data_IF_036157296374
#
_entry.id   IF_036157296374
#
_cell.length_a   1.000
_cell.length_b   1.000
_cell.length_c   1.000
_cell.angle_alpha   90.00
_cell.angle_beta   90.00
_cell.angle_gamma   90.00
#
_symmetry.space_group_name_H-M   'P 1'
#
loop_
_entity.id
_entity.type
_entity.pdbx_description
1 polymer ?
#
# COMPACT_ATOMS: atom_id res chain seq x y z
N UNK A 1 -9.15 27.76 26.10
CA UNK A 1 -9.12 27.14 24.20
C UNK A 1 -10.36 26.13 24.75
N UNK A 2 -11.33 26.37 23.69
CA UNK A 2 -12.57 26.05 23.42
C UNK A 2 -11.87 24.08 23.82
N UNK A 3 -12.96 23.51 24.32
CA UNK A 3 -12.55 21.84 24.67
C UNK A 3 -12.62 21.18 23.45
N UNK A 4 -11.23 20.82 23.20
CA UNK A 4 -11.09 20.09 21.68
C UNK A 4 -11.21 18.64 21.90
N UNK A 5 -12.43 18.00 22.20
CA UNK A 5 -12.70 16.76 22.65
C UNK A 5 -11.72 15.54 21.71
N UNK A 6 -11.30 16.05 20.31
CA UNK A 6 -11.00 15.22 19.20
C UNK A 6 -9.58 14.96 19.68
N UNK A 7 -8.80 15.88 20.27
CA UNK A 7 -7.76 16.12 20.55
C UNK A 7 -7.25 15.32 21.93
N UNK A 8 -7.89 15.30 22.70
CA UNK A 8 -7.96 14.84 24.15
C UNK A 8 -8.26 13.64 24.15
N UNK A 9 -9.39 13.12 23.43
CA UNK A 9 -10.16 11.97 23.83
C UNK A 9 -10.72 11.48 22.42
N UNK A 10 -9.73 10.78 20.93
CA UNK A 10 -10.07 10.72 20.05
C UNK A 10 -10.46 9.90 19.45
N UNK A 11 -10.57 8.57 20.38
CA UNK A 11 -10.71 7.15 20.27
C UNK A 11 -12.35 6.89 20.68
N UNK A 12 -12.80 6.38 19.51
CA UNK A 12 -13.78 6.18 19.99
C UNK A 12 -14.91 4.90 19.42
N UNK A 13 -13.58 3.82 18.98
CA UNK A 13 -14.19 2.73 18.69
C UNK A 13 -12.82 1.65 19.37
N UNK A 14 -13.44 0.24 19.42
CA UNK A 14 -12.70 -0.57 19.89
C UNK A 14 -11.57 -1.29 18.32
N UNK A 15 -10.28 -1.64 18.40
CA UNK A 15 -10.04 -1.65 17.43
C UNK A 15 -10.07 -3.35 16.90
N UNK A 16 -11.23 -3.86 17.90
CA UNK A 16 -11.31 -5.40 17.30
C UNK A 16 -12.60 -5.62 16.97
N UNK A 17 -13.37 -4.31 16.88
CA UNK A 17 -15.51 -4.53 16.79
C UNK A 17 -15.48 -3.63 15.54
N UNK A 18 -16.19 -3.95 14.94
CA UNK A 18 -17.26 -3.18 14.27
C UNK A 18 -17.34 -1.55 14.45
N UNK A 19 -16.07 -0.77 13.89
CA UNK A 19 -16.78 0.73 13.59
C UNK A 19 -17.91 1.16 13.89
N UNK A 20 -18.60 2.23 14.76
CA UNK A 20 -20.12 2.22 14.73
C UNK A 20 -20.05 3.70 15.19
N UNK A 21 -18.94 4.25 15.34
CA UNK A 21 -18.47 6.03 15.59
C UNK A 21 -17.79 6.47 14.69
N UNK A 22 -18.04 7.83 14.71
CA UNK A 22 -16.66 8.51 13.92
C UNK A 22 -17.07 10.30 14.18
N UNK A 23 -16.35 10.88 14.52
CA UNK A 23 -15.77 12.34 14.54
C UNK A 23 -16.18 12.82 13.12
N UNK A 24 -17.25 13.55 13.00
CA UNK A 24 -17.68 14.21 11.81
C UNK A 24 -16.30 15.82 11.66
N UNK A 25 -16.17 15.80 10.18
CA UNK A 25 -15.45 16.92 9.64
C UNK A 25 -15.85 17.51 9.02
N UNK A 26 -15.77 18.90 8.64
CA UNK A 26 -16.42 19.64 7.95
C UNK A 26 -15.57 19.78 6.61
N UNK A 27 -16.08 20.52 5.48
CA UNK A 27 -15.41 20.25 4.39
C UNK A 27 -13.97 20.82 3.91
N UNK A 28 -13.51 21.34 5.19
CA UNK A 28 -11.82 21.66 5.39
C UNK A 28 -11.38 20.34 6.00
N UNK A 29 -11.76 18.95 6.44
CA UNK A 29 -11.49 17.83 7.18
C UNK A 29 -11.21 18.46 8.45
N UNK A 30 -11.27 19.13 9.21
CA UNK A 30 -11.62 19.65 10.40
C UNK A 30 -12.28 19.38 11.19
N UNK A 31 -12.14 18.43 12.48
CA UNK A 31 -13.17 17.99 13.46
C UNK A 31 -14.21 18.79 14.27
N UNK A 32 -15.60 18.79 13.71
CA UNK A 32 -16.83 19.65 13.99
C UNK A 32 -17.15 19.53 15.56
N UNK A 33 -15.96 18.55 16.39
CA UNK A 33 -16.25 17.99 17.41
C UNK A 33 -17.99 17.33 17.68
N UNK A 34 -18.24 17.14 16.59
CA UNK A 34 -19.81 15.96 16.88
C UNK A 34 -19.55 14.64 16.59
N UNK A 35 -20.38 13.78 17.22
CA UNK A 35 -19.84 12.11 16.96
C UNK A 35 -21.06 11.63 16.41
N UNK A 36 -21.08 11.31 14.82
CA UNK A 36 -21.92 10.44 14.47
C UNK A 36 -22.19 9.12 14.87
N UNK A 37 -23.28 8.51 15.29
CA UNK A 37 -23.68 7.02 15.55
C UNK A 37 -24.00 6.07 14.12
N UNK A 38 -22.77 6.30 13.42
CA UNK A 38 -22.75 5.31 12.05
C UNK A 38 -21.06 5.24 12.08
N UNK A 39 -20.97 3.83 11.38
CA UNK A 39 -19.92 3.87 10.55
C UNK A 39 -19.31 4.97 9.80
N UNK A 40 -17.85 5.49 9.72
CA UNK A 40 -17.48 6.43 8.67
C UNK A 40 -17.26 5.95 7.32
N UNK A 41 -18.17 6.48 6.63
CA UNK A 41 -18.29 6.37 4.99
C UNK A 41 -16.80 6.56 5.03
N UNK A 42 -16.31 5.45 3.55
CA UNK A 42 -14.64 5.92 2.80
C UNK A 42 -15.15 7.03 2.43
N UNK A 43 -14.02 7.79 2.24
CA UNK A 43 -14.06 9.25 1.80
C UNK A 43 -12.70 9.48 1.69
N UNK A 44 -12.57 10.64 0.28
CA UNK A 44 -11.39 11.82 0.21
C UNK A 44 -11.53 12.35 1.50
N UNK A 45 -10.34 12.17 2.35
CA UNK A 45 -9.98 13.71 3.42
C UNK A 45 -9.32 13.35 4.09
N UNK A 46 -8.41 14.97 3.82
CA UNK A 46 -6.90 14.38 4.98
C UNK A 46 -6.99 15.37 5.71
N UNK A 47 -7.32 14.73 7.37
CA UNK A 47 -6.89 14.76 8.49
C UNK A 47 -6.30 16.18 9.22
N UNK A 48 -5.34 16.26 8.49
CA UNK A 48 -3.94 17.27 8.67
C UNK A 48 -4.38 18.95 8.89
N UNK A 49 -4.35 18.98 9.86
CA UNK A 49 -4.82 20.49 10.00
C UNK A 49 -4.36 21.47 9.23
N UNK A 50 -4.84 22.64 8.68
CA UNK A 50 -4.49 23.82 7.67
C UNK A 50 -3.86 24.79 8.94
N UNK A 51 -2.60 25.37 8.33
CA UNK A 51 -2.27 26.28 9.46
C UNK A 51 -2.91 27.45 9.52
N UNK A 52 -3.21 27.83 10.68
CA UNK A 52 -4.00 29.22 10.84
C UNK A 52 -3.70 30.57 10.21
N UNK A 53 -2.80 30.65 9.83
CA UNK A 53 -2.73 31.91 9.04
C UNK A 53 -1.89 31.42 7.29
N UNK A 54 -3.10 31.90 6.51
CA UNK A 54 -2.24 32.16 4.76
C UNK A 54 -1.51 33.24 4.81
N UNK A 55 -0.34 33.69 3.88
CA UNK A 55 -0.68 34.70 3.89
C UNK A 55 -1.41 35.10 2.31
N UNK A 56 -1.94 36.13 2.23
CA UNK A 56 -2.59 36.82 0.66
C UNK A 56 -1.65 37.21 -0.23
N UNK A 57 -2.35 36.11 -1.25
CA UNK A 57 -1.66 36.33 -2.62
C UNK A 57 -0.18 35.86 -2.67
N UNK A 58 -0.15 34.21 -1.57
CA UNK A 58 1.44 33.39 -2.36
C UNK A 58 0.59 31.90 -3.11
N UNK A 59 0.37 32.06 -4.73
CA UNK A 59 -0.02 30.89 -5.35
C UNK A 59 -0.19 29.70 -4.74
N UNK A 60 -0.88 29.07 -4.33
CA UNK A 60 -0.76 27.86 -3.62
C UNK A 60 -0.02 26.50 -4.37
N UNK A 61 1.44 26.80 -4.14
CA UNK A 61 2.31 25.59 -3.83
C UNK A 61 2.11 24.59 -3.26
N UNK A 62 1.25 23.48 -3.78
CA UNK A 62 0.97 22.24 -3.28
C UNK A 62 2.32 21.52 -2.80
N UNK A 63 2.57 21.59 -1.39
CA UNK A 63 3.83 21.09 -0.66
C UNK A 63 3.25 19.80 0.03
N UNK A 64 3.49 18.38 0.28
CA UNK A 64 3.72 17.80 1.01
C UNK A 64 2.81 17.96 2.18
N UNK A 65 2.08 18.56 2.17
CA UNK A 65 0.60 18.01 2.89
C UNK A 65 -0.18 17.61 2.00
N UNK A 66 -0.50 15.71 2.73
CA UNK A 66 -0.95 14.62 2.75
C UNK A 66 -2.47 15.30 1.77
N UNK A 67 -3.01 16.09 0.90
CA UNK A 67 -4.28 16.65 0.19
C UNK A 67 -4.53 14.69 -0.21
N UNK A 68 -5.37 14.69 0.41
CA UNK A 68 -6.26 13.56 -0.12
C UNK A 68 -7.39 14.28 -0.74
N UNK A 69 -7.28 15.23 -1.28
CA UNK A 69 -8.51 15.48 -2.49
C UNK A 69 -9.30 16.46 -2.42
N UNK A 70 -9.48 17.51 -1.64
CA UNK A 70 -10.24 18.22 -1.19
C UNK A 70 -9.91 19.21 -2.20
N UNK A 71 -9.88 19.30 -3.77
CA UNK A 71 -9.45 19.96 -4.90
C UNK A 71 -9.90 19.64 -5.97
N UNK A 72 -9.77 18.22 -6.28
CA UNK A 72 -9.62 17.55 -7.31
C UNK A 72 -11.33 17.40 -8.05
N UNK A 73 -12.53 18.08 -7.67
CA UNK A 73 -13.84 17.80 -8.23
C UNK A 73 -13.62 18.94 -9.65
N UNK A 74 -12.43 18.98 -10.46
CA UNK A 74 -13.03 19.25 -11.94
C UNK A 74 -13.54 18.36 -12.81
N UNK A 75 -14.82 18.65 -13.51
CA UNK A 75 -15.61 17.95 -14.41
C UNK A 75 -14.84 16.79 -15.38
N UNK A 76 -13.28 16.68 -14.98
CA UNK A 76 -12.18 15.92 -15.87
C UNK A 76 -12.01 14.44 -15.34
N UNK A 77 -12.17 14.41 -14.32
CA UNK A 77 -11.31 13.28 -13.56
C UNK A 77 -13.22 12.19 -12.89
N UNK A 78 -12.64 11.09 -13.97
CA UNK A 78 -13.66 10.40 -14.11
C UNK A 78 -13.47 9.22 -12.93
N UNK A 79 -12.72 9.34 -12.09
CA UNK A 79 -12.47 7.66 -11.06
C UNK A 79 -12.08 8.53 -9.62
N UNK A 80 -13.78 8.55 -9.27
CA UNK A 80 -13.62 8.42 -7.74
C UNK A 80 -14.22 6.93 -7.29
N UNK A 81 -13.18 6.30 -6.69
CA UNK A 81 -13.98 5.15 -6.76
C UNK A 81 -14.19 5.02 -5.23
N UNK A 82 -14.37 6.14 -4.38
CA UNK A 82 -15.42 6.05 -3.07
C UNK A 82 -16.92 5.26 -3.13
N UNK A 83 -18.34 5.61 -3.73
CA UNK A 83 -18.72 5.14 -4.00
C UNK A 83 -18.87 3.80 -3.73
N UNK A 84 -18.25 3.04 -5.01
CA UNK A 84 -18.13 1.27 -5.23
C UNK A 84 -17.53 0.98 -3.91
N UNK A 85 -16.38 1.22 -3.50
CA UNK A 85 -15.61 0.88 -1.77
C UNK A 85 -16.92 0.85 -0.77
N UNK A 86 -17.82 2.06 -0.94
CA UNK A 86 -18.77 2.53 0.34
C UNK A 86 -19.79 1.24 -0.01
N UNK A 87 -20.18 0.86 -1.57
CA UNK A 87 -21.28 -0.45 -1.57
C UNK A 87 -20.89 -1.77 -1.28
N UNK A 88 -19.52 -1.70 -1.67
CA UNK A 88 -18.78 -3.27 -1.55
C UNK A 88 -18.79 -3.74 0.02
N UNK A 89 -18.28 -2.45 0.33
CA UNK A 89 -18.23 -2.52 2.59
C UNK A 89 -19.61 -2.95 3.03
N UNK A 90 -20.77 -2.31 1.95
CA UNK A 90 -22.32 -2.79 2.69
C UNK A 90 -22.33 -4.34 2.02
N UNK A 91 -21.85 -4.86 1.30
CA UNK A 91 -22.02 -6.29 0.70
C UNK A 91 -21.29 -6.93 1.59
N UNK A 92 -20.22 -6.74 1.56
CA UNK A 92 -19.69 -7.41 2.90
C UNK A 92 -19.92 -7.87 4.47
N UNK A 93 -20.48 -6.60 4.80
CA UNK A 93 -21.25 -6.04 6.11
C UNK A 93 -22.50 -7.36 5.95
N UNK A 94 -23.20 -7.18 4.82
CA UNK A 94 -24.54 -8.40 4.82
C UNK A 94 -23.83 -9.38 4.66
N UNK A 95 -23.07 -9.61 3.61
CA UNK A 95 -22.50 -11.60 4.02
C UNK A 95 -21.75 -11.87 5.80
N UNK A 96 -21.22 -10.64 6.00
CA UNK A 96 -20.44 -10.97 7.19
C UNK A 96 -21.65 -11.57 8.85
N UNK A 97 -23.06 -10.63 8.18
CA UNK A 97 -24.41 -10.66 9.08
C UNK A 97 -24.51 -11.72 8.74
N UNK A 98 -24.53 -13.23 8.13
CA UNK A 98 -24.80 -14.25 7.59
C UNK A 98 -24.28 -15.35 9.16
N UNK A 99 -25.58 -15.58 9.62
CA UNK A 99 -25.33 -16.53 10.88
C UNK A 99 -24.58 -18.03 10.90
N UNK A 100 -25.28 -18.92 9.43
CA UNK A 100 -24.57 -20.22 9.23
C UNK A 100 -23.51 -20.13 8.38
N UNK A 101 -22.68 -20.73 9.03
CA UNK A 101 -21.41 -20.44 7.85
C UNK A 101 -21.37 -21.57 6.64
N UNK A 102 -22.61 -22.80 6.44
CA UNK A 102 -22.53 -23.03 5.07
C UNK A 102 -23.26 -22.43 4.09
N UNK A 103 -23.84 -20.92 4.34
CA UNK A 103 -24.74 -20.48 3.48
C UNK A 103 -23.35 -19.22 3.33
N UNK A 104 -22.02 -19.26 3.47
CA UNK A 104 -21.29 -18.18 3.31
C UNK A 104 -20.92 -18.02 1.76
N UNK A 105 -21.14 -19.11 1.12
CA UNK A 105 -20.44 -19.38 -0.20
C UNK A 105 -18.82 -19.61 -0.64
N UNK A 106 -18.30 -19.36 0.51
CA UNK A 106 -16.99 -20.21 0.23
C UNK A 106 -16.77 -21.18 1.05
N UNK A 107 -15.18 -22.03 0.67
CA UNK A 107 -15.18 -23.22 0.61
C UNK A 107 -14.81 -23.81 2.31
N UNK A 108 -15.33 -24.99 2.12
CA UNK A 108 -15.16 -25.05 3.64
C UNK A 108 -14.01 -24.82 4.73
N UNK A 109 -13.02 -24.62 3.91
CA UNK A 109 -11.13 -24.37 4.48
C UNK A 109 -11.52 -23.07 4.96
N UNK A 110 -11.70 -21.76 4.00
CA UNK A 110 -12.08 -20.43 3.79
C UNK A 110 -13.15 -20.25 5.23
N UNK A 111 -14.17 -21.03 5.30
CA UNK A 111 -15.18 -20.25 6.31
C UNK A 111 -14.86 -21.11 7.79
N UNK A 112 -13.78 -22.19 7.92
CA UNK A 112 -12.80 -22.57 8.68
C UNK A 112 -12.07 -21.05 9.35
N UNK A 113 -11.42 -20.94 8.63
CA UNK A 113 -10.31 -19.45 8.65
C UNK A 113 -11.15 -18.43 9.14
N UNK A 114 -12.36 -18.07 8.38
CA UNK A 114 -13.42 -17.24 9.13
C UNK A 114 -13.79 -17.43 10.48
N UNK A 115 -14.31 -18.69 10.55
CA UNK A 115 -14.70 -18.92 12.00
C UNK A 115 -13.68 -18.69 13.11
N UNK A 116 -12.56 -18.90 13.02
CA UNK A 116 -10.96 -18.76 13.54
C UNK A 116 -11.05 -17.01 13.77
N UNK A 117 -10.64 -16.20 12.46
CA UNK A 117 -10.72 -15.27 12.86
C UNK A 117 -11.87 -14.27 13.44
N UNK A 118 -13.59 -14.64 13.44
CA UNK A 118 -14.19 -13.89 13.88
C UNK A 118 -14.40 -14.29 15.41
N UNK A 119 -14.21 -15.40 16.02
CA UNK A 119 -14.90 -15.71 16.88
C UNK A 119 -13.84 -16.88 18.22
N UNK A 120 -12.76 -16.95 17.83
CA UNK A 120 -11.52 -17.84 18.60
C UNK A 120 -11.24 -16.89 19.40
N UNK A 121 -11.17 -17.62 20.37
CA UNK A 121 -10.51 -16.49 21.60
C UNK A 121 -8.66 -16.92 21.36
N UNK A 122 -8.25 -16.01 21.31
CA UNK A 122 -6.76 -15.06 20.76
C UNK A 122 -6.39 -15.44 22.03
N UNK A 123 -5.01 -15.66 22.74
CA UNK A 123 -4.41 -15.54 24.15
C UNK A 123 -4.09 -14.24 24.01
N UNK A 124 -3.11 -13.59 23.17
CA UNK A 124 -2.65 -12.57 23.28
C UNK A 124 -2.86 -11.55 22.10
N UNK A 125 -2.09 -11.77 20.90
CA UNK A 125 -2.05 -10.89 19.57
C UNK A 125 -3.78 -11.31 19.04
N UNK A 126 -4.98 -10.70 18.66
CA UNK A 126 -5.53 -11.14 18.28
C UNK A 126 -5.98 -10.10 16.81
N UNK A 127 -6.30 -10.33 15.70
CA UNK A 127 -6.61 -9.35 14.37
C UNK A 127 -7.34 -7.92 14.94
N UNK A 128 -7.05 -7.35 14.40
CA UNK A 128 -7.84 -5.85 14.47
C UNK A 128 -9.06 -6.21 13.52
N UNK A 129 -10.06 -5.45 13.30
CA UNK A 129 -10.95 -5.56 12.70
C UNK A 129 -11.07 -5.24 11.59
N UNK A 130 -10.04 -4.02 11.06
CA UNK A 130 -9.54 -3.85 9.94
C UNK A 130 -8.22 -4.85 8.85
N UNK A 131 -7.74 -5.57 9.62
CA UNK A 131 -7.31 -6.49 9.01
C UNK A 131 -8.32 -7.47 8.66
N UNK A 132 -8.98 -8.35 9.67
CA UNK A 132 -10.07 -9.21 9.14
C UNK A 132 -11.31 -9.12 7.95
N UNK A 133 -11.62 -7.62 7.78
CA UNK A 133 -12.13 -6.68 6.65
C UNK A 133 -11.53 -6.83 5.36
N UNK A 134 -10.34 -6.53 5.77
CA UNK A 134 -9.30 -6.68 4.27
C UNK A 134 -9.25 -7.55 3.86
N UNK A 135 -8.92 -9.20 4.42
CA UNK A 135 -8.80 -10.61 4.71
C UNK A 135 -10.29 -10.74 3.63
N UNK A 136 -11.35 -10.56 4.52
CA UNK A 136 -12.41 -10.66 3.96
C UNK A 136 -13.23 -10.40 2.95
N UNK A 137 -12.99 -8.91 2.41
CA UNK A 137 -12.93 -8.39 0.88
C UNK A 137 -12.28 -9.00 -0.28
N UNK A 138 -10.73 -9.55 0.07
CA UNK A 138 -10.50 -10.34 -0.60
C UNK A 138 -11.31 -11.60 -0.94
N UNK A 139 -11.24 -12.53 0.37
CA UNK A 139 -11.91 -13.51 0.20
C UNK A 139 -13.78 -13.68 -0.93
N UNK A 140 -14.15 -12.12 -0.19
CA UNK A 140 -15.58 -12.51 -0.79
C UNK A 140 -15.57 -11.76 -2.59
N UNK A 141 -14.76 -10.92 -2.94
CA UNK A 141 -14.42 -10.49 -4.41
C UNK A 141 -13.95 -12.16 -4.65
N UNK A 142 -13.23 -13.04 -4.33
CA UNK A 142 -12.39 -13.99 -5.39
C UNK A 142 -13.80 -15.24 -5.04
N UNK A 143 -14.34 -15.83 -4.11
CA UNK A 143 -15.06 -16.89 -3.78
C UNK A 143 -16.68 -16.41 -3.96
N UNK A 144 -16.94 -15.77 -3.17
CA UNK A 144 -18.40 -15.55 -3.07
C UNK A 144 -19.38 -14.38 -4.81
N UNK A 145 -18.39 -13.53 -4.81
CA UNK A 145 -18.53 -12.26 -5.88
C UNK A 145 -19.09 -13.08 -7.47
N UNK A 146 -17.77 -13.86 -7.75
CA UNK A 146 -18.38 -15.15 -9.24
C UNK A 146 -19.98 -15.18 -9.16
N UNK A 147 -20.51 -15.74 -8.02
CA UNK A 147 -21.61 -16.81 -7.96
C UNK A 147 -23.22 -15.48 -7.48
N UNK A 148 -22.73 -14.11 -7.70
CA UNK A 148 -23.83 -13.52 -7.43
C UNK A 148 -24.19 -12.63 -8.26
N UNK A 149 -25.07 -12.42 -8.84
CA UNK A 149 -25.66 -11.15 -10.18
C UNK A 149 -24.52 -9.39 -9.59
N UNK A 150 -24.82 -9.46 -8.38
CA UNK A 150 -24.18 -8.02 -7.83
C UNK A 150 -22.30 -8.18 -7.56
N UNK A 151 -22.08 -9.42 -7.38
CA UNK A 151 -20.66 -9.37 -7.37
C UNK A 151 -20.05 -9.72 -8.53
N UNK A 152 -20.84 -9.98 -9.85
CA UNK A 152 -20.04 -9.66 -10.70
C UNK A 152 -19.97 -8.33 -11.33
N UNK A 153 -21.12 -7.05 -11.10
CA UNK A 153 -20.72 -6.25 -11.20
C UNK A 153 -19.21 -5.27 -10.64
N UNK A 154 -19.14 -5.95 -9.30
CA UNK A 154 -17.91 -5.29 -8.91
C UNK A 154 -16.16 -6.03 -9.60
N UNK A 155 -16.52 -7.03 -10.35
CA UNK A 155 -15.41 -7.98 -11.08
C UNK A 155 -15.23 -7.22 -12.19
N UNK A 156 -16.45 -6.91 -12.84
CA UNK A 156 -16.32 -6.10 -13.69
C UNK A 156 -15.81 -4.88 -14.00
N UNK A 157 -15.83 -3.64 -12.95
CA UNK A 157 -15.80 -2.82 -12.36
C UNK A 157 -13.93 -3.06 -12.24
N UNK A 158 -13.18 -3.97 -11.25
CA UNK A 158 -11.97 -4.16 -11.21
C UNK A 158 -11.50 -4.51 -12.58
N UNK A 159 -11.84 -5.46 -13.26
CA UNK A 159 -11.57 -5.53 -14.57
C UNK A 159 -11.58 -4.69 -15.93
N UNK A 160 -12.38 -4.17 -15.86
CA UNK A 160 -11.96 -2.27 -16.04
C UNK A 160 -11.23 -1.26 -16.18
N UNK A 161 -10.75 -1.06 -14.49
CA UNK A 161 -10.33 -0.23 -13.90
C UNK A 161 -9.13 -0.72 -13.79
N UNK A 162 -8.36 -2.34 -14.16
CA UNK A 162 -7.57 -2.91 -13.94
C UNK A 162 -6.78 -2.90 -15.82
N UNK A 163 -8.07 -2.90 -16.71
CA UNK A 163 -7.55 -3.24 -18.35
C UNK A 163 -6.99 -1.30 -18.94
N UNK A 164 -7.51 -0.46 -18.17
CA UNK A 164 -7.39 1.01 -18.28
C UNK A 164 -5.72 1.21 -17.40
N UNK A 165 -5.55 0.95 -16.45
CA UNK A 165 -4.75 1.38 -15.76
C UNK A 165 -3.28 -0.08 -16.00
N UNK A 166 -3.67 -1.04 -16.05
CA UNK A 166 -2.56 -2.26 -15.74
C UNK A 166 -2.86 -3.37 -16.83
N UNK A 167 -2.87 -3.12 -17.94
CA UNK A 167 -3.24 -4.06 -18.97
C UNK A 167 -3.21 -5.58 -18.69
N UNK A 168 -1.89 -5.95 -17.96
CA UNK A 168 -1.21 -7.17 -18.18
C UNK A 168 -1.88 -7.70 -16.75
N UNK A 169 -2.20 -7.00 -15.74
CA UNK A 169 -2.14 -7.53 -14.38
C UNK A 169 -3.62 -7.39 -14.05
N UNK A 170 -4.24 -8.38 -13.15
CA UNK A 170 -5.09 -8.15 -12.03
C UNK A 170 -4.98 -7.32 -11.20
N UNK A 171 -5.22 -6.24 -10.45
CA UNK A 171 -4.81 -5.77 -9.21
C UNK A 171 -6.34 -5.35 -8.21
N UNK A 172 -6.04 -5.49 -6.74
CA UNK A 172 -6.98 -5.39 -6.20
C UNK A 172 -5.86 -4.55 -5.01
N UNK A 173 -6.27 -2.89 -4.33
CA UNK A 173 -5.97 -2.50 -3.72
C UNK A 173 -6.90 -2.34 -2.66
N UNK A 174 -6.09 -2.71 -1.28
CA UNK A 174 -6.48 -2.73 -0.15
C UNK A 174 -6.09 -2.04 0.59
N UNK A 175 -6.49 -0.47 1.14
CA UNK A 175 -6.32 0.71 2.05
C UNK A 175 -6.30 0.57 3.52
N UNK A 176 -5.07 0.12 3.72
CA UNK A 176 -4.60 0.72 5.72
C UNK A 176 -3.71 1.39 5.83
N UNK A 177 -4.37 2.08 6.89
CA UNK A 177 -3.52 3.03 7.51
C UNK A 177 -2.34 2.52 8.12
N UNK A 178 -0.98 3.19 7.83
CA UNK A 178 0.25 3.27 8.68
C UNK A 178 0.54 2.86 9.74
N UNK A 179 0.97 1.56 10.11
CA UNK A 179 0.90 1.10 11.88
C UNK A 179 -0.47 -0.03 11.66
N UNK A 180 -1.73 -0.15 11.05
CA UNK A 180 -2.81 -1.09 11.01
C UNK A 180 -2.37 -2.61 11.26
N UNK A 181 -1.36 -3.04 10.76
CA UNK A 181 -0.81 -4.51 10.36
C UNK A 181 -0.96 -4.95 8.95
N UNK A 182 -0.58 -4.32 8.00
CA UNK A 182 -0.52 -4.49 7.03
C UNK A 182 0.00 -6.03 6.73
N UNK A 183 1.04 -6.35 7.77
CA UNK A 183 2.00 -8.04 7.51
C UNK A 183 1.15 -9.24 8.10
N UNK A 184 -0.32 -8.80 8.94
CA UNK A 184 -1.00 -9.69 9.55
C UNK A 184 -1.93 -9.68 8.34
N UNK A 185 -2.47 -8.75 7.27
CA UNK A 185 -3.52 -8.86 6.70
C UNK A 185 -2.52 -10.09 5.86
N UNK A 186 -1.02 -9.86 4.93
CA UNK A 186 -0.47 -10.18 4.12
C UNK A 186 -0.60 -12.19 4.45
N UNK A 187 -0.15 -12.14 5.66
CA UNK A 187 -0.20 -13.60 6.44
C UNK A 187 -1.55 -14.23 6.50
N UNK A 188 -2.45 -13.48 6.87
CA UNK A 188 -4.26 -14.23 6.11
C UNK A 188 -4.41 -14.73 5.01
N UNK A 189 -3.37 -13.64 4.31
CA UNK A 189 -4.20 -14.16 2.95
C UNK A 189 -3.44 -15.27 2.15
N UNK A 190 -2.13 -15.32 2.65
CA UNK A 190 -0.96 -16.70 2.82
C UNK A 190 -1.75 -17.67 3.10
N UNK A 191 -2.28 -17.69 4.32
CA UNK A 191 -3.18 -18.58 4.93
C UNK A 191 -3.97 -19.18 4.42
N UNK A 192 -4.98 -18.63 4.24
CA UNK A 192 -6.06 -18.77 2.90
C UNK A 192 -5.86 -19.36 1.59
N UNK A 193 -5.17 -19.06 1.14
CA UNK A 193 -4.65 -19.50 -0.61
C UNK A 193 -4.21 -20.57 -0.08
N UNK A 194 -2.76 -21.04 0.79
CA UNK A 194 -2.02 -21.41 0.94
C UNK A 194 -2.91 -23.05 1.26
N UNK A 195 -3.40 -22.66 2.20
CA UNK A 195 -4.31 -23.88 2.73
C UNK A 195 -5.67 -24.16 1.89
N UNK A 196 -6.40 -23.87 1.29
CA UNK A 196 -7.25 -24.06 0.45
C UNK A 196 -6.60 -24.54 -0.94
N UNK A 197 -5.48 -23.89 -1.64
CA UNK A 197 -4.89 -24.98 -2.70
C UNK A 197 -4.10 -26.10 -2.41
N UNK A 198 -3.51 -26.53 -1.11
CA UNK A 198 -3.63 -27.84 -0.57
C UNK A 198 -4.41 -28.16 -0.40
N UNK A 199 -5.62 -28.15 0.24
CA UNK A 199 -6.61 -29.48 0.40
C UNK A 199 -7.62 -28.99 -0.92
N UNK A 200 -7.35 -28.26 -1.97
CA UNK A 200 -8.12 -28.34 -3.42
C UNK A 200 -7.41 -28.50 -4.08
N UNK A 201 -6.15 -29.64 -4.46
CA UNK A 201 -4.72 -29.60 -5.58
C UNK A 201 -5.75 -29.01 -6.99
N UNK A 202 -7.35 -29.91 -7.51
CA UNK A 202 -7.68 -29.35 -8.39
C UNK A 202 -8.66 -27.78 -8.66
N UNK A 203 -8.34 -27.11 -7.79
CA UNK A 203 -9.16 -25.67 -7.96
C UNK A 203 -7.76 -24.75 -8.31
N UNK A 204 -8.26 -24.21 -9.36
CA UNK A 204 -7.01 -22.70 -9.87
C UNK A 204 -7.36 -21.85 -9.33
N UNK A 205 -8.05 -21.46 -8.31
CA UNK A 205 -8.35 -20.21 -7.71
C UNK A 205 -7.75 -19.88 -6.77
N UNK A 206 -6.57 -20.62 -6.32
CA UNK A 206 -5.80 -21.08 -4.98
C UNK A 206 -4.53 -21.04 -5.27
N UNK A 207 -3.59 -20.42 -4.72
CA UNK A 207 -2.18 -20.77 -5.15
C UNK A 207 -1.14 -20.90 -3.57
N UNK A 208 -0.22 -22.08 -3.80
CA UNK A 208 1.10 -22.10 -2.92
C UNK A 208 1.89 -21.02 -3.09
N UNK A 209 2.23 -20.29 -4.49
CA UNK A 209 2.97 -19.37 -4.49
C UNK A 209 3.23 -18.14 -4.57
N UNK A 210 4.25 -17.57 -3.90
CA UNK A 210 3.90 -16.26 -3.56
C UNK A 210 4.80 -15.32 -3.42
N UNK A 211 4.82 -14.40 -4.44
CA UNK A 211 5.63 -13.32 -4.20
C UNK A 211 5.26 -11.78 -3.48
N UNK A 212 6.37 -11.64 -2.84
CA UNK A 212 6.02 -10.15 -1.69
C UNK A 212 7.16 -9.41 -2.43
N UNK A 213 6.71 -7.95 -2.47
CA UNK A 213 7.18 -7.41 -3.22
C UNK A 213 7.83 -6.17 -2.24
N UNK A 214 8.58 -5.43 -1.86
CA UNK A 214 8.56 -4.25 -0.89
C UNK A 214 9.79 -2.97 -1.52
N UNK A 215 9.07 -1.84 -1.16
CA UNK A 215 10.14 -0.67 -1.51
C UNK A 215 12.21 -0.43 -1.01
N UNK A 216 12.10 -0.93 -0.18
CA UNK A 216 13.60 -1.27 0.90
C UNK A 216 13.71 -2.32 0.97
N UNK A 217 15.04 -2.57 1.66
CA UNK A 217 15.91 -3.88 2.03
C UNK A 217 15.50 -3.82 3.58
N UNK A 218 15.24 -2.82 4.38
CA UNK A 218 14.59 -2.58 5.88
C UNK A 218 13.52 -2.91 5.78
N UNK A 219 12.80 -3.12 4.91
CA UNK A 219 11.28 -3.44 5.02
C UNK A 219 11.37 -5.47 4.78
N UNK A 220 11.88 -5.51 3.56
CA UNK A 220 12.18 -6.47 3.40
C UNK A 220 12.03 -7.92 4.24
N UNK A 221 13.55 -7.12 4.87
CA UNK A 221 13.81 -8.42 6.08
C UNK A 221 13.57 -8.23 7.48
N UNK A 222 12.44 -7.23 7.37
CA UNK A 222 10.94 -7.42 8.34
C UNK A 222 9.90 -8.27 8.19
N UNK A 223 9.73 -8.57 6.84
CA UNK A 223 8.78 -9.38 6.22
C UNK A 223 9.03 -10.65 6.37
N UNK A 224 10.01 -11.51 6.99
CA UNK A 224 10.69 -12.63 7.14
C UNK A 224 9.69 -13.30 7.88
N UNK A 225 9.22 -12.72 8.80
CA UNK A 225 7.79 -13.22 9.58
C UNK A 225 6.50 -13.85 9.05
N UNK A 226 6.61 -13.14 7.41
CA UNK A 226 5.46 -14.21 6.65
C UNK A 226 5.98 -15.37 6.22
N UNK A 227 7.77 -15.81 6.57
CA UNK A 227 7.81 -17.41 6.21
C UNK A 227 7.35 -18.45 7.05
N UNK A 228 6.92 -19.08 6.48
CA UNK A 228 6.73 -20.61 7.69
C UNK A 228 7.42 -20.96 8.90
N UNK A 229 8.53 -20.76 8.26
CA UNK A 229 9.41 -21.82 9.27
C UNK A 229 10.61 -21.01 10.19
N UNK A 230 9.96 -19.57 9.89
CA UNK A 230 10.67 -18.91 10.53
C UNK A 230 10.28 -18.49 12.00
N UNK A 231 11.02 -18.88 13.05
CA UNK A 231 10.90 -19.05 14.28
C UNK A 231 9.76 -17.74 14.93
N UNK A 232 9.80 -16.61 14.23
CA UNK A 232 8.84 -15.49 14.80
C UNK A 232 7.83 -15.72 13.84
N UNK A 233 7.59 -16.85 12.82
CA UNK A 233 6.36 -16.96 11.80
C UNK A 233 4.70 -16.18 12.78
N UNK A 234 4.20 -15.48 11.98
CA UNK A 234 2.87 -14.85 12.42
C UNK A 234 1.36 -16.02 12.01
N UNK A 235 2.01 -17.34 11.35
CA UNK A 235 0.95 -18.15 11.61
C UNK A 235 0.42 -18.88 12.83
N UNK A 236 1.69 -19.51 13.63
CA UNK A 236 1.80 -20.23 14.90
C UNK A 236 1.76 -18.86 15.77
N UNK A 237 3.14 -17.58 15.86
CA UNK A 237 2.78 -16.77 17.16
C UNK A 237 1.88 -16.13 17.47
N UNK A 238 1.01 -15.72 16.49
CA UNK A 238 -0.33 -14.71 16.61
C UNK A 238 -1.35 -15.58 16.49
N UNK A 239 -1.65 -16.97 16.82
CA UNK A 239 -2.77 -18.02 16.55
C UNK A 239 -3.53 -17.49 14.70
N UNK A 240 -2.97 -17.22 14.04
CA UNK A 240 -3.65 -16.31 12.79
C UNK A 240 -4.47 -18.10 12.13
N UNK A 241 -4.06 -19.42 12.34
CA UNK A 241 -4.31 -20.29 11.56
C UNK A 241 -4.70 -21.28 12.24
N UNK A 242 -5.52 -22.03 12.59
CA UNK A 242 -6.35 -23.33 13.73
C UNK A 242 -4.65 -24.31 13.44
N UNK A 243 -4.28 -24.91 14.31
CA UNK A 243 -3.20 -25.37 14.86
C UNK A 243 -2.79 -26.95 14.03
N UNK A 244 -4.33 -27.78 13.54
CA UNK A 244 -4.16 -28.74 12.43
C UNK A 244 -4.10 -28.20 11.24
N UNK A 245 -4.04 -26.82 10.64
CA UNK A 245 -3.93 -26.32 9.48
C UNK A 245 -2.48 -25.54 8.89
N UNK A 246 -1.73 -25.64 10.34
CA UNK A 246 -0.69 -25.38 10.43
C UNK A 246 0.58 -25.91 9.74
N UNK A 247 0.51 -27.27 9.73
CA UNK A 247 0.89 -28.29 8.60
C UNK A 247 1.05 -28.03 7.17
N UNK A 248 -0.18 -27.37 7.19
CA UNK A 248 -0.27 -26.85 5.26
C UNK A 248 -0.12 -25.77 5.11
N UNK A 249 0.20 -24.64 6.11
CA UNK A 249 1.34 -23.67 5.51
C UNK A 249 2.79 -23.92 5.26
N UNK A 250 3.39 -24.56 6.00
CA UNK A 250 4.31 -25.22 5.67
C UNK A 250 4.65 -25.40 4.24
N UNK A 251 3.43 -25.68 3.18
CA UNK A 251 3.67 -26.09 1.86
C UNK A 251 3.74 -24.44 1.07
N UNK A 252 3.56 -23.84 1.54
CA UNK A 252 4.01 -22.24 0.79
C UNK A 252 5.42 -22.02 0.31
N UNK A 253 5.23 -21.19 -1.02
CA UNK A 253 6.45 -20.83 -1.05
C UNK A 253 6.41 -19.44 -1.40
N UNK A 254 7.02 -18.66 -0.47
CA UNK A 254 7.19 -17.13 -0.12
C UNK A 254 8.26 -16.66 -0.85
N UNK A 255 9.00 -16.07 -1.87
CA UNK A 255 9.89 -15.04 -1.99
C UNK A 255 9.68 -14.44 -1.71
N UNK A 256 10.12 -12.91 -0.29
CA UNK A 256 10.45 -11.81 -0.55
C UNK A 256 11.47 -10.85 -1.06
N UNK A 257 11.62 -9.83 -1.71
CA UNK A 257 12.34 -9.14 -2.29
C UNK A 257 12.25 -7.80 -2.76
N UNK A 258 13.13 -7.62 -2.98
CA UNK A 258 13.14 -5.80 -3.01
C UNK A 258 12.66 -5.35 -4.75
N UNK A 259 12.13 -4.17 -5.28
CA UNK A 259 11.67 -4.11 -6.60
C UNK A 259 12.89 -4.29 -7.23
N UNK A 260 14.07 -2.89 -6.61
CA UNK A 260 15.55 -3.50 -7.44
C UNK A 260 16.07 -4.74 -7.55
N UNK A 261 15.93 -5.58 -7.24
CA UNK A 261 16.10 -7.10 -7.36
C UNK A 261 15.71 -7.21 -9.09
N UNK A 262 14.51 -6.77 -9.61
CA UNK A 262 14.18 -7.34 -11.11
C UNK A 262 14.96 -6.31 -12.25
N UNK A 263 15.73 -5.62 -11.22
CA UNK A 263 16.91 -4.95 -12.80
C UNK A 263 17.84 -6.14 -13.01
N UNK A 264 17.45 -6.31 -14.64
CA UNK A 264 18.23 -7.29 -14.78
C UNK A 264 19.81 -6.55 -14.93
N UNK A 265 20.36 -7.34 -14.72
CA UNK A 265 21.95 -7.67 -15.01
C UNK A 265 22.79 -7.79 -16.19
N UNK A 266 23.76 -7.61 -16.43
CA UNK A 266 24.76 -8.22 -17.34
C UNK A 266 25.48 -9.22 -17.07
N UNK A 267 25.49 -10.16 -18.29
CA UNK A 267 25.79 -11.47 -18.32
C UNK A 267 27.21 -11.61 -18.15
N UNK A 268 28.04 -10.89 -19.04
CA UNK A 268 29.44 -11.10 -19.30
C UNK A 268 30.09 -9.36 -18.82
N UNK A 269 30.73 -9.22 -18.12
CA UNK A 269 31.82 -8.20 -17.82
C UNK A 269 32.45 -7.92 -18.58
N UNK A 270 32.07 -6.97 -19.88
CA UNK A 270 33.02 -6.78 -20.79
C UNK A 270 33.39 -5.01 -20.83
N UNK A 271 34.80 -5.23 -20.88
CA UNK A 271 34.70 -3.70 -21.17
C UNK A 271 34.64 -2.89 -22.38
N UNK A 272 34.57 -1.25 -22.50
CA UNK A 272 33.92 -0.55 -23.59
C UNK A 272 34.26 -1.31 -24.87
N UNK A 273 36.17 -1.30 -24.68
CA UNK A 273 37.25 -1.89 -26.00
C UNK A 273 36.26 -3.24 -25.62
N UNK A 274 36.42 -4.59 -25.14
CA UNK A 274 35.98 -5.53 -25.27
C UNK A 274 35.00 -6.08 -25.96
N UNK A 275 33.76 -4.80 -25.69
CA UNK A 275 32.39 -5.17 -26.55
C UNK A 275 32.31 -4.59 -28.39
N UNK A 276 33.05 -3.20 -28.23
CA UNK A 276 33.56 -3.27 -29.32
C UNK A 276 34.43 -3.96 -30.31
N UNK A 277 35.04 -4.89 -29.97
CA UNK A 277 35.79 -5.45 -30.51
C UNK A 277 34.83 -6.63 -31.00
N UNK A 278 34.06 -7.45 -29.60
CA UNK A 278 33.32 -8.48 -30.56
C UNK A 278 32.15 -8.35 -31.29
N UNK A 279 31.91 -6.76 -31.24
CA UNK A 279 30.97 -6.37 -32.17
C UNK A 279 31.11 -5.90 -33.58
N UNK A 280 32.79 -6.03 -33.82
CA UNK A 280 33.01 -5.85 -35.17
C UNK A 280 32.74 -4.93 -35.32
N UNK A 281 32.65 -4.42 -37.01
CA UNK A 281 32.49 -3.24 -38.04
C UNK A 281 31.39 -3.44 -38.22
N UNK A 282 30.67 -4.59 -38.36
CA UNK A 282 29.36 -4.87 -38.99
C UNK A 282 28.33 -5.81 -38.38
N UNK A 283 29.04 -6.26 -37.21
CA UNK A 283 28.10 -7.08 -36.31
C UNK A 283 26.81 -6.52 -35.26
N UNK A 284 26.02 -7.54 -35.10
CA UNK A 284 24.45 -6.83 -34.15
C UNK A 284 25.10 -6.87 -33.15
N UNK A 285 24.90 -5.52 -32.29
CA UNK A 285 24.66 -5.37 -30.70
C UNK A 285 24.74 -6.80 -29.93
N UNK A 286 25.86 -7.27 -29.58
CA UNK A 286 25.39 -8.06 -28.57
C UNK A 286 24.61 -7.93 -27.30
N UNK A 287 23.73 -8.39 -27.23
CA UNK A 287 22.54 -8.28 -26.30
C UNK A 287 22.99 -9.13 -25.15
N UNK A 288 23.55 -8.85 -24.37
CA UNK A 288 24.38 -9.04 -22.68
C UNK A 288 23.76 -9.14 -21.85
N UNK A 289 22.71 -8.50 -21.50
CA UNK A 289 21.68 -8.54 -20.77
C UNK A 289 20.92 -9.85 -20.35
N UNK A 290 20.34 -10.07 -19.47
CA UNK A 290 20.27 -11.17 -18.78
C UNK A 290 18.36 -11.26 -19.14
N UNK A 291 17.78 -12.48 -19.88
CA UNK A 291 16.81 -12.28 -20.36
C UNK A 291 15.47 -12.38 -18.66
N UNK A 292 14.55 -11.94 -19.11
CA UNK A 292 13.01 -12.28 -17.86
C UNK A 292 13.26 -13.54 -17.10
N UNK A 293 13.30 -14.60 -17.79
CA UNK A 293 13.91 -15.53 -17.24
C UNK A 293 14.69 -16.24 -16.09
N UNK A 294 15.94 -15.51 -17.02
CA UNK A 294 17.29 -15.63 -15.87
C UNK A 294 17.08 -14.24 -14.81
N UNK A 295 16.19 -13.42 -14.69
CA UNK A 295 15.99 -12.47 -14.11
C UNK A 295 15.60 -13.27 -12.47
N UNK A 296 14.24 -13.43 -13.31
CA UNK A 296 12.68 -14.45 -12.58
C UNK A 296 14.08 -15.95 -11.49
N UNK A 297 14.55 -16.69 -12.22
CA UNK A 297 15.47 -17.90 -11.97
C UNK A 297 16.37 -16.99 -10.80
N UNK A 298 17.07 -15.70 -10.97
CA UNK A 298 18.09 -15.42 -9.85
C UNK A 298 17.13 -14.70 -8.82
N UNK A 299 15.78 -14.02 -9.01
CA UNK A 299 15.28 -13.52 -7.76
C UNK A 299 14.26 -14.29 -7.29
N UNK A 300 14.13 -15.08 -7.83
CA UNK A 300 12.96 -16.44 -7.52
C UNK A 300 13.14 -17.45 -7.29
N UNK A 301 14.56 -18.13 -7.17
CA UNK A 301 14.21 -19.53 -7.76
C UNK A 301 13.23 -20.51 -7.34
N UNK A 302 12.74 -20.37 -5.86
CA UNK A 302 11.57 -21.04 -5.38
C UNK A 302 10.51 -21.13 -5.75
N UNK A 303 10.37 -20.14 -6.70
CA UNK A 303 8.94 -20.07 -7.35
C UNK A 303 8.94 -20.81 -8.74
N UNK A 304 10.08 -21.18 -9.02
CA UNK A 304 10.59 -21.56 -10.55
C UNK A 304 9.49 -23.37 -10.79
N UNK A 305 8.71 -23.31 -11.46
CA UNK A 305 8.12 -24.31 -12.27
C UNK A 305 6.40 -23.95 -11.30
N UNK A 306 6.50 -23.34 -10.79
CA UNK A 306 4.84 -22.96 -9.98
C UNK A 306 4.33 -22.35 -11.16
N UNK A 307 3.24 -22.34 -11.22
CA UNK A 307 2.26 -21.55 -11.74
C UNK A 307 1.53 -20.68 -11.09
N UNK A 308 0.89 -19.67 -11.09
CA UNK A 308 -0.53 -19.23 -10.79
C UNK A 308 -0.17 -17.76 -9.44
N UNK A 309 0.82 -17.13 -9.76
CA UNK A 309 1.71 -16.83 -8.42
C UNK A 309 0.42 -15.82 -7.83
N UNK A 310 0.43 -15.56 -6.54
CA UNK A 310 -0.17 -14.05 -6.29
C UNK A 310 0.91 -13.15 -5.38
N UNK A 311 0.76 -11.90 -5.87
CA UNK A 311 1.89 -11.09 -5.85
C UNK A 311 1.45 -10.35 -4.57
N UNK A 312 2.03 -10.20 -3.28
CA UNK A 312 1.59 -9.26 -2.74
C UNK A 312 2.86 -7.90 -2.63
N UNK A 313 2.14 -6.90 -2.73
CA UNK A 313 2.93 -5.57 -3.22
C UNK A 313 2.72 -4.66 -2.01
N UNK A 314 4.12 -4.60 -0.89
CA UNK A 314 3.86 -3.61 -0.49
C UNK A 314 4.50 -2.19 -0.39
N UNK A 315 3.42 -1.16 -0.13
CA UNK A 315 3.68 0.38 -0.53
C UNK A 315 3.56 0.49 -1.95
N UNK A 316 2.24 -0.03 -2.51
CA UNK A 316 2.01 -0.13 -3.75
C UNK A 316 1.63 0.90 -4.72
N UNK A 317 1.79 2.30 -3.58
CA UNK A 317 1.89 3.70 -4.45
C UNK A 317 3.25 3.89 -5.16
N UNK A 318 4.37 3.05 -4.72
CA UNK A 318 4.94 3.02 -5.58
C UNK A 318 5.29 2.26 -7.03
N UNK A 319 4.33 1.80 -6.94
CA UNK A 319 4.15 0.54 -8.02
C UNK A 319 2.87 0.92 -9.22
N UNK A 320 2.77 1.99 -10.35
CA UNK A 320 1.94 2.04 -10.91
C UNK A 320 2.69 2.01 -12.32
N UNK A 321 1.73 2.33 -13.30
CA UNK A 321 1.63 2.13 -15.09
C UNK A 321 1.81 4.11 -15.05
N UNK A 322 2.45 5.02 -15.44
CA UNK A 322 2.27 6.20 -16.10
C UNK A 322 1.23 6.12 -17.29
N UNK A 323 0.70 7.23 -17.34
CA UNK A 323 -0.37 7.37 -18.28
C UNK A 323 0.75 8.02 -19.23
N UNK A 324 0.53 7.75 -20.95
CA UNK A 324 1.21 8.53 -21.88
C UNK A 324 0.61 9.58 -21.83
N UNK A 325 1.83 10.67 -22.12
CA UNK A 325 1.49 12.01 -21.69
C UNK A 325 0.47 12.43 -22.36
N UNK A 326 -0.41 13.34 -21.44
CA UNK A 326 -1.27 14.23 -22.38
C UNK A 326 -0.94 15.53 -22.47
N UNK A 327 -1.38 16.51 -23.34
CA UNK A 327 -0.99 17.85 -23.49
C UNK A 327 -1.42 18.95 -22.90
N UNK A 328 -1.82 18.45 -21.66
CA UNK A 328 -2.14 18.92 -20.57
C UNK A 328 -1.48 18.68 -19.62
N UNK A 329 -0.19 17.90 -19.49
CA UNK A 329 0.51 18.34 -18.18
C UNK A 329 1.17 19.30 -17.91
N UNK A 330 1.39 20.16 -16.89
CA UNK A 330 2.10 20.82 -16.72
C UNK A 330 3.38 21.00 -16.23
N UNK A 331 4.43 21.52 -16.57
CA UNK A 331 5.96 21.46 -16.89
C UNK A 331 6.44 21.63 -15.71
N UNK A 332 6.52 20.15 -15.10
CA UNK A 332 7.57 20.26 -13.89
C UNK A 332 8.95 21.17 -13.78
N UNK A 333 9.21 21.81 -12.88
CA UNK A 333 10.57 22.65 -12.81
C UNK A 333 11.70 22.16 -12.02
N UNK A 334 12.84 22.26 -11.92
CA UNK A 334 14.08 22.21 -11.39
C UNK A 334 14.08 21.04 -10.49
N UNK A 335 13.65 20.53 -8.87
CA UNK A 335 14.16 19.64 -8.15
C UNK A 335 12.90 18.58 -8.42
N UNK A 336 11.56 19.54 -8.33
CA UNK A 336 10.31 18.35 -8.75
C UNK A 336 10.41 17.71 -9.74
N UNK A 337 10.69 18.42 -10.83
CA UNK A 337 11.21 17.17 -12.36
C UNK A 337 11.74 15.98 -11.84
N UNK A 338 12.81 16.43 -11.37
CA UNK A 338 14.19 15.01 -11.25
C UNK A 338 13.33 14.34 -9.70
N UNK A 339 12.89 14.50 -9.09
CA UNK A 339 11.76 13.46 -8.28
C UNK A 339 10.86 12.85 -8.93
N UNK A 340 10.01 13.57 -9.94
CA UNK A 340 8.92 12.87 -10.76
C UNK A 340 9.85 11.89 -11.22
N UNK A 341 10.73 12.19 -12.10
CA UNK A 341 12.04 11.25 -12.80
C UNK A 341 12.07 9.92 -12.23
N UNK A 342 12.84 10.33 -10.84
CA UNK A 342 13.21 9.03 -10.01
C UNK A 342 11.98 8.34 -9.57
N UNK A 343 10.67 9.09 -9.29
CA UNK A 343 9.72 7.93 -9.37
C UNK A 343 9.15 7.15 -9.94
N UNK A 344 8.96 8.03 -11.47
CA UNK A 344 8.73 7.31 -12.81
C UNK A 344 9.66 6.03 -12.97
N UNK A 345 10.16 6.21 -13.05
CA UNK A 345 11.97 5.62 -12.94
C UNK A 345 11.66 4.02 -12.27
N UNK A 346 11.84 4.49 -11.00
CA UNK A 346 11.40 3.21 -9.68
C UNK A 346 9.84 2.63 -10.02
N UNK A 347 8.72 3.48 -10.37
CA UNK A 347 7.51 2.67 -10.58
C UNK A 347 7.88 1.30 -11.78
N UNK A 348 8.26 2.34 -12.95
CA UNK A 348 8.25 1.48 -13.91
C UNK A 348 9.50 0.57 -13.93
N UNK A 349 10.67 0.01 -12.92
CA UNK A 349 11.20 -0.80 -12.98
C UNK A 349 10.56 -1.91 -11.98
N UNK A 350 9.70 -1.14 -10.93
CA UNK A 350 8.81 -2.01 -10.20
C UNK A 350 7.52 -2.78 -10.85
N UNK A 351 7.20 -2.18 -11.64
CA UNK A 351 5.80 -2.80 -12.20
C UNK A 351 6.13 -3.51 -13.72
N UNK A 352 7.52 -3.21 -14.53
CA UNK A 352 8.07 -4.22 -15.51
C UNK A 352 8.27 -5.64 -14.92
N UNK A 353 8.86 -5.69 -13.35
CA UNK A 353 8.92 -6.74 -12.79
C UNK A 353 8.15 -7.91 -12.47
N UNK A 354 7.40 -7.08 -12.26
CA UNK A 354 5.84 -7.83 -11.61
C UNK A 354 5.21 -8.58 -12.91
N UNK A 355 4.98 -7.68 -13.77
CA UNK A 355 4.59 -8.16 -15.60
C UNK A 355 5.43 -9.21 -16.31
N UNK A 356 6.76 -8.92 -16.06
CA UNK A 356 7.87 -10.52 -16.39
C UNK A 356 7.06 -11.48 -15.46
N UNK A 357 6.86 -11.80 -14.01
CA UNK A 357 6.48 -12.64 -13.68
C UNK A 357 4.94 -13.11 -14.10
N UNK A 358 4.21 -12.12 -14.35
CA UNK A 358 2.97 -12.70 -14.91
C UNK A 358 3.44 -13.48 -16.09
N UNK A 359 4.20 -12.88 -17.38
CA UNK A 359 4.60 -13.37 -18.83
C UNK A 359 5.37 -14.73 -18.19
N UNK A 360 5.56 -15.34 -17.64
CA UNK A 360 6.60 -16.22 -17.36
C UNK A 360 6.20 -17.32 -16.34
N UNK A 361 5.63 -17.16 -15.22
CA UNK A 361 4.73 -17.64 -14.52
C UNK A 361 3.26 -17.74 -14.44
N UNK A 362 3.06 -16.71 -14.65
CA UNK A 362 1.69 -16.77 -14.17
C UNK A 362 1.22 -15.79 -13.42
N UNK A 363 0.54 -14.71 -13.52
CA UNK A 363 0.02 -13.57 -11.99
C UNK A 363 -1.39 -14.47 -12.29
N UNK A 364 -1.91 -14.63 -11.05
CA UNK A 364 -3.68 -14.32 -10.51
C UNK A 364 -3.94 -13.83 -10.28
N UNK A 365 -3.22 -13.00 -9.56
CA UNK A 365 -3.65 -11.44 -8.56
C UNK A 365 -2.59 -10.91 -8.04
N UNK A 366 -2.27 -9.28 -8.29
CA UNK A 366 -1.81 -8.78 -7.67
C UNK A 366 -2.49 -7.58 -6.43
N UNK A 367 -2.18 -8.13 -5.04
CA UNK A 367 -2.90 -7.86 -3.92
C UNK A 367 -1.85 -6.80 -3.42
N UNK A 368 -2.30 -5.14 -3.54
CA UNK A 368 -1.98 -3.76 -3.15
C UNK A 368 -2.01 -3.72 -1.77
N UNK A 369 -1.43 -3.91 -0.83
CA UNK A 369 -1.40 -3.42 0.49
C UNK A 369 -0.82 -1.87 0.46
N UNK A 370 -1.02 -0.92 1.00
CA UNK A 370 -0.38 0.62 0.92
C UNK A 370 -1.44 0.79 1.90
N UNK A 371 -0.98 2.37 2.97
CA UNK A 371 -1.78 2.83 3.98
C UNK A 371 -2.57 4.11 2.58
N UNK A 372 -1.84 4.52 1.68
CA UNK A 372 -1.68 5.31 0.80
C UNK A 372 -1.81 5.12 -0.87
N UNK A 373 -2.63 3.99 -0.98
CA UNK A 373 -2.66 3.97 -2.65
C UNK A 373 -3.26 4.78 -4.06
N UNK A 374 -2.40 5.89 -3.70
CA UNK A 374 -2.94 6.95 -4.89
C UNK A 374 -1.63 7.32 -5.68
N UNK A 375 -1.95 8.00 -6.39
CA UNK A 375 -0.76 8.21 -7.62
C UNK A 375 0.05 9.23 -7.37
N UNK A 376 1.60 9.37 -7.00
CA UNK A 376 1.65 10.47 -6.65
C UNK A 376 2.49 11.06 -8.10
N UNK A 377 3.01 12.39 -7.81
CA UNK A 377 3.47 13.29 -8.59
C UNK A 377 4.25 12.78 -10.29
N UNK A 378 3.76 13.10 -11.25
CA UNK A 378 4.43 13.12 -12.64
C UNK A 378 4.05 11.19 -12.89
N UNK A 379 2.95 10.69 -12.43
CA UNK A 379 2.41 9.39 -12.60
C UNK A 379 1.85 9.53 -14.10
N UNK A 380 1.21 10.85 -14.67
CA UNK A 380 0.18 11.17 -15.71
C UNK A 380 -0.92 10.85 -15.40
N UNK A 381 -1.36 10.73 -13.86
CA UNK A 381 -2.39 10.80 -13.58
C UNK A 381 -2.62 12.19 -12.43
N UNK A 382 -3.65 12.69 -11.99
CA UNK A 382 -3.98 13.71 -10.93
C UNK A 382 -3.35 12.68 -9.69
N UNK A 383 -2.50 13.90 -8.81
CA UNK A 383 -1.42 13.19 -8.03
C UNK A 383 -2.79 13.03 -6.48
N UNK A 384 -2.51 12.30 -5.72
CA UNK A 384 -3.47 12.27 -4.53
C UNK A 384 -4.86 11.23 -5.29
N UNK A 385 -5.44 11.09 -6.36
CA UNK A 385 -6.52 10.19 -7.15
C UNK A 385 -5.83 9.02 -6.47
N UNK A 386 -7.21 8.03 -5.83
CA UNK A 386 -6.79 6.49 -5.20
C UNK A 386 -6.74 5.58 -6.79
N UNK A 387 -5.86 4.77 -6.52
CA UNK A 387 -5.74 3.75 -7.41
C UNK A 387 -7.55 3.10 -7.48
N UNK A 388 -8.23 3.17 -8.86
CA UNK A 388 -9.32 2.89 -9.03
C UNK A 388 -9.43 1.16 -9.19
N UNK A 389 -8.77 0.55 -8.40
CA UNK A 389 -8.78 -0.79 -7.88
C UNK A 389 -8.43 -1.31 -6.75
N UNK A 390 -8.67 -0.20 -6.30
CA UNK A 390 -9.15 0.10 -4.48
C UNK A 390 -10.34 -0.10 -4.27
N UNK A 391 -10.83 -1.80 -3.44
CA UNK A 391 -11.72 -2.23 -2.78
C UNK A 391 -11.97 -2.08 -2.04
N UNK A 392 -11.11 -1.71 -0.88
CA UNK A 392 -10.62 -1.92 0.66
C UNK A 392 -10.61 -0.82 1.18
N UNK A 393 -11.03 0.73 1.94
CA UNK A 393 -10.54 1.48 2.96
C UNK A 393 -10.65 1.27 3.98
N UNK A 394 -9.33 1.73 4.69
CA UNK A 394 -9.58 1.58 6.58
C UNK A 394 -8.65 2.97 6.61
N UNK A 395 -9.39 4.20 6.70
CA UNK A 395 -8.40 5.38 6.49
C UNK A 395 -7.35 5.68 8.07
N UNK A 396 -7.02 6.77 7.83
CA UNK A 396 -5.89 7.19 9.19
C UNK A 396 -7.26 7.68 9.85
N UNK A 397 -8.39 8.24 9.82
CA UNK A 397 -9.01 8.52 10.52
C UNK A 397 -9.87 7.78 11.57
N UNK A 398 -9.96 6.37 10.28
CA UNK A 398 -11.07 5.16 11.21
C UNK A 398 -9.76 4.41 12.23
N UNK A 399 -8.41 4.47 11.75
CA UNK A 399 -7.58 4.24 12.79
C UNK A 399 -6.99 4.80 14.09
N UNK A 400 -7.51 6.24 14.29
CA UNK A 400 -7.33 6.58 15.20
C UNK A 400 -8.07 6.59 16.11
N UNK A 401 -9.57 6.64 15.22
CA UNK A 401 -10.70 6.66 16.23
C UNK A 401 -11.00 5.22 16.41
N UNK A 402 -10.22 4.24 16.13
CA UNK A 402 -10.22 3.13 16.92
C UNK A 402 -8.85 2.56 17.22
N UNK A 403 -8.12 3.62 18.41
CA UNK A 403 -6.96 3.75 18.66
C UNK A 403 -5.76 2.81 18.35
N UNK A 404 -5.60 2.35 16.97
CA UNK A 404 -4.57 1.57 16.04
C UNK A 404 -3.46 2.60 16.33
N UNK A 405 -3.81 3.85 15.57
CA UNK A 405 -2.60 4.69 15.62
C UNK A 405 -3.02 5.77 16.28
N UNK A 406 -1.33 6.23 16.75
CA UNK A 406 -1.59 7.91 17.30
C UNK A 406 -2.07 9.12 16.50
N UNK A 407 -2.45 10.00 17.42
CA UNK A 407 -2.35 11.27 16.21
C UNK A 407 -1.50 12.02 15.87
N UNK A 408 -1.37 12.13 15.12
CA UNK A 408 -0.48 13.16 14.51
C UNK A 408 -0.54 14.36 14.52
N UNK A 409 0.32 14.99 15.64
CA UNK A 409 0.44 16.29 16.10
C UNK A 409 1.28 17.72 15.19
N UNK A 410 0.48 18.27 14.15
CA UNK A 410 1.12 19.03 13.49
C UNK A 410 1.17 20.23 14.07
N UNK A 411 2.53 21.30 13.74
CA UNK A 411 2.53 22.55 14.51
C UNK A 411 1.32 23.54 13.37
N UNK A 412 1.12 24.10 13.68
CA UNK A 412 -0.38 24.86 13.46
C UNK A 412 -0.60 26.59 13.90
N UNK A 413 0.59 27.03 14.54
CA UNK A 413 0.66 28.24 15.11
C UNK A 413 2.53 28.04 15.59
N UNK A 414 3.04 29.37 15.70
CA UNK A 414 4.16 29.35 16.12
C UNK A 414 4.38 30.94 16.57
N UNK A 415 4.46 31.21 18.20
CA UNK A 415 4.70 32.53 18.31
C UNK A 415 5.83 33.47 17.79
N UNK A 416 5.66 33.28 16.88
CA UNK A 416 6.77 34.26 16.19
C UNK A 416 6.34 35.89 15.77
N UNK A 417 6.59 36.82 15.96
CA UNK A 417 5.79 37.81 15.14
C UNK A 417 6.48 38.11 13.56
N UNK A 418 5.84 38.02 12.92
CA UNK A 418 5.76 37.87 11.69
C UNK A 418 4.64 36.79 10.92
N UNK A 419 3.96 36.85 9.62
CA UNK A 419 2.70 36.48 8.82
C UNK A 419 3.55 35.53 8.08
N UNK A 420 4.50 35.01 8.61
CA UNK A 420 4.48 33.55 7.72
C UNK A 420 4.21 32.18 8.58
N UNK A 421 4.18 31.65 7.73
CA UNK A 421 3.46 30.05 7.78
C UNK A 421 4.19 29.41 8.47
N UNK A 422 3.86 28.27 9.57
CA UNK A 422 4.81 28.01 11.02
C UNK A 422 5.83 27.63 10.55
N UNK A 423 6.95 27.59 10.73
CA UNK A 423 8.26 27.21 10.37
C UNK A 423 8.52 26.26 10.72
N UNK A 424 7.99 25.27 11.54
CA UNK A 424 7.73 24.27 12.04
C UNK A 424 7.02 23.37 11.12
N UNK A 425 6.08 23.80 10.52
CA UNK A 425 5.34 22.83 9.48
C UNK A 425 6.00 22.60 8.59
N UNK A 426 6.76 23.35 7.93
CA UNK A 426 8.24 23.23 6.55
C UNK A 426 9.45 22.95 6.99
N UNK A 427 9.68 22.23 8.11
CA UNK A 427 11.44 22.59 9.14
C UNK A 427 11.88 22.04 8.32
N UNK A 428 11.83 21.16 7.04
CA UNK A 428 12.86 20.87 6.15
C UNK A 428 13.53 21.37 5.45
N UNK A 429 12.60 22.21 5.09
CA UNK A 429 12.59 23.24 4.09
C UNK A 429 13.41 24.67 4.22
N UNK A 430 13.68 24.51 5.59
CA UNK A 430 14.09 25.86 6.59
C UNK A 430 15.44 25.41 6.82
N UNK A 431 16.00 23.80 7.53
CA UNK A 431 17.08 23.11 7.74
C UNK A 431 17.95 22.66 6.91
N UNK A 432 17.53 22.20 5.14
CA UNK A 432 18.08 21.81 4.11
C UNK A 432 19.23 22.15 3.98
N UNK A 433 19.72 23.52 4.09
CA UNK A 433 20.57 24.47 3.59
C UNK A 433 21.67 23.79 4.54
N UNK A 434 21.44 23.86 5.85
CA UNK A 434 22.32 23.89 7.36
C UNK A 434 22.41 22.06 7.66
N UNK A 435 21.98 21.54 6.70
CA UNK A 435 22.37 19.92 6.66
C UNK A 435 23.05 19.44 5.54
N UNK A 436 24.29 18.56 5.85
CA UNK A 436 25.70 18.14 5.42
C UNK A 436 24.89 17.06 3.99
N UNK A 437 25.03 17.36 3.58
CA UNK A 437 24.20 17.18 1.64
C UNK A 437 25.40 15.36 1.37
N UNK A 438 26.26 15.60 2.18
CA UNK A 438 27.26 14.18 1.51
C UNK A 438 27.33 12.82 2.12
N UNK A 439 26.96 11.57 1.94
CA UNK A 439 26.64 10.62 1.78
C UNK A 439 28.36 9.92 2.92
N UNK A 440 27.78 9.55 4.10
CA UNK A 440 28.84 8.98 5.01
C UNK A 440 30.05 8.80 4.37
N UNK A 441 30.58 8.18 3.28
CA UNK A 441 31.42 7.62 2.91
C UNK A 441 32.31 8.76 2.05
N UNK A 442 31.82 9.99 1.76
CA UNK A 442 32.33 11.14 0.99
C UNK A 442 32.36 12.34 1.84
N UNK A 443 32.18 12.61 3.05
CA UNK A 443 31.92 13.65 4.40
C UNK A 443 33.06 13.31 5.20
N UNK A 444 34.04 14.08 5.13
CA UNK A 444 35.43 13.33 6.22
C UNK A 444 35.40 13.88 7.06
N UNK A 445 34.50 14.37 7.93
CA UNK A 445 33.83 14.62 9.49
C UNK A 445 32.38 14.99 9.73
N UNK A 446 31.61 13.97 9.71
CA UNK A 446 29.99 14.87 10.14
C UNK A 446 30.04 14.99 11.85
N UNK A 447 29.93 15.83 12.45
CA UNK A 447 29.46 15.98 13.68
C UNK A 447 28.39 15.85 14.00
N UNK A 448 27.52 14.54 14.69
CA UNK A 448 26.06 14.18 14.97
C UNK A 448 25.40 15.22 15.44
N UNK A 449 26.24 15.85 16.50
CA UNK A 449 25.95 17.12 17.58
C UNK A 449 25.58 18.25 17.01
N UNK A 450 25.74 18.66 16.01
CA UNK A 450 26.07 20.11 14.98
C UNK A 450 24.60 20.12 14.24
N UNK A 451 23.38 19.46 14.97
CA UNK A 451 21.78 19.93 14.29
C UNK A 451 21.94 21.60 14.15
N UNK A 452 21.14 21.63 12.84
CA UNK A 452 20.82 23.18 13.06
C UNK A 452 19.51 23.73 14.07
N UNK A 453 19.97 24.83 14.72
CA UNK A 453 19.09 25.37 16.00
C UNK A 453 17.41 25.38 15.91
N UNK A 454 17.23 25.07 15.12
CA UNK A 454 15.80 25.42 14.17
C UNK A 454 15.23 23.60 14.73
N UNK A 455 15.99 22.86 14.17
CA UNK A 455 15.60 20.92 14.37
C UNK A 455 16.02 20.40 15.61
N UNK A 456 17.14 21.64 16.60
CA UNK A 456 16.92 21.45 17.80
C UNK A 456 15.83 22.03 19.05
N UNK A 457 15.62 23.45 18.37
CA UNK A 457 14.06 23.59 18.85
C UNK A 457 12.87 23.02 18.64
N UNK A 458 13.19 22.54 17.42
CA UNK A 458 11.95 21.67 17.21
C UNK A 458 12.04 20.26 17.37
N UNK A 459 13.06 19.07 18.23
CA UNK A 459 13.20 18.49 18.99
C UNK A 459 12.49 18.87 20.09
N UNK A 460 12.66 19.62 20.73
CA UNK A 460 12.52 20.32 21.78
C UNK A 460 10.92 20.51 22.63
N UNK A 461 10.44 21.31 21.79
CA UNK A 461 8.68 21.92 21.47
C UNK A 461 7.69 20.67 21.00
#
# INVERSE_FOLDING_TARGET
MPDNRFFERPILNSPYEYPVRYWELDDQGQPTQQIIEKRRPAQFITPIPKPRKRAAGAAAQQKLVFDEGAGVSSATQEYDPTPIINELRRRVDLWRAIENPANWGVTPETARLLQHWRHHDFTDVRPFFAQIEAAETAIWLTEVAPGEREGKRFLEHLANANADANPELSRLALKLATGAGKTTVMAMLIAWQTINSVRRPGSKKFTRGFLVVTPGITIKDRLRVLQPNDPDSYYASRELVPTDMLEDISRAKIVITNYHAFKRRERVELSKGGRLLLQGRVGEELDTLETEGQMIQRVMPELMGLKNIVVLNDEAHHCYREKPASPEEEELKGEERKEAERNREAARLWISGIEAVNRKLGVTRVLDLSATPFFLSGSGYAEGTLFPWTMSDFSLMDAIECGIVKLPRVPVAQNIPGGEMPMFRNLWENIRVDIPKQGRGKAKDLDPLALPTRLQTALQA
#
